data_IF_741467240971
#
_entry.id   IF_741467240971
#
_cell.length_a   1.000
_cell.length_b   1.000
_cell.length_c   1.000
_cell.angle_alpha   90.00
_cell.angle_beta   90.00
_cell.angle_gamma   90.00
#
_symmetry.space_group_name_H-M   'P 1'
#
loop_
_entity.id
_entity.type
_entity.pdbx_description
1 polymer ?
#
# COMPACT_ATOMS: atom_id res chain seq x y z
N UNK A 1 -2.29 -5.67 -38.10
CA UNK A 1 -2.99 -5.34 -36.67
C UNK A 1 -1.25 -5.88 -35.60
N UNK A 2 -1.22 -5.05 -35.15
CA UNK A 2 0.16 -5.31 -34.17
C UNK A 2 -0.59 -5.13 -33.06
N UNK A 3 -0.98 -6.42 -32.39
CA UNK A 3 -1.41 -6.76 -31.01
C UNK A 3 0.41 -6.78 -30.15
N UNK A 4 1.04 -6.37 -30.06
CA UNK A 4 1.98 -6.11 -29.23
C UNK A 4 1.63 -5.65 -27.35
N UNK A 5 1.30 -6.68 -27.07
CA UNK A 5 1.29 -7.63 -25.83
C UNK A 5 2.38 -7.35 -24.94
N UNK A 6 2.93 -5.92 -24.67
CA UNK A 6 3.62 -5.28 -23.66
C UNK A 6 3.58 -5.66 -22.52
N UNK A 7 4.08 -6.65 -21.97
CA UNK A 7 4.20 -6.72 -20.47
C UNK A 7 5.23 -5.76 -20.17
N UNK A 8 5.81 -4.85 -19.48
CA UNK A 8 6.98 -4.81 -18.51
C UNK A 8 7.01 -5.85 -17.58
N UNK A 9 8.21 -7.11 -17.79
CA UNK A 9 8.52 -7.59 -17.44
C UNK A 9 9.49 -6.69 -16.10
N UNK A 10 9.59 -7.16 -14.72
CA UNK A 10 10.45 -7.40 -14.22
C UNK A 10 11.69 -5.92 -13.76
N UNK A 11 10.94 -5.41 -12.89
CA UNK A 11 11.64 -4.51 -11.81
C UNK A 11 11.98 -5.04 -10.62
N UNK A 12 12.86 -6.23 -9.79
CA UNK A 12 13.43 -6.70 -9.16
C UNK A 12 14.03 -5.34 -8.25
N UNK A 13 13.95 -4.36 -7.78
CA UNK A 13 13.81 -3.62 -6.22
C UNK A 13 12.83 -3.78 -5.52
N UNK A 14 12.98 -4.85 -4.22
CA UNK A 14 13.91 -4.50 -2.84
C UNK A 14 14.08 -2.81 -3.20
N UNK A 15 12.84 -2.29 -3.19
CA UNK A 15 13.08 -0.44 -2.65
C UNK A 15 11.56 -1.08 -1.65
N UNK A 16 12.38 -1.10 -0.08
CA UNK A 16 11.65 -0.73 0.95
C UNK A 16 11.29 0.55 0.91
N UNK A 17 11.37 2.10 -0.30
CA UNK A 17 11.22 3.39 -0.07
C UNK A 17 10.09 3.98 0.36
N UNK A 18 8.90 2.91 -0.61
CA UNK A 18 7.97 3.76 0.40
C UNK A 18 7.34 3.23 1.68
N UNK A 19 7.81 2.24 2.02
CA UNK A 19 7.47 1.85 3.64
C UNK A 19 8.95 2.55 4.08
N UNK A 20 9.57 2.91 4.17
CA UNK A 20 10.43 4.23 4.65
C UNK A 20 10.12 5.35 5.14
N UNK A 21 9.53 5.77 3.56
CA UNK A 21 8.61 7.05 3.54
C UNK A 21 7.22 7.47 4.54
N UNK A 22 6.66 5.81 4.25
CA UNK A 22 5.77 6.21 5.71
C UNK A 22 6.15 5.71 6.92
N UNK A 23 7.29 5.47 6.95
CA UNK A 23 7.87 5.46 8.48
C UNK A 23 8.19 6.95 8.89
N UNK A 24 8.77 7.74 7.84
CA UNK A 24 9.31 9.12 8.07
C UNK A 24 7.91 9.69 8.34
N UNK A 25 6.85 9.85 7.14
CA UNK A 25 6.06 10.68 7.25
C UNK A 25 4.32 10.54 7.77
N UNK A 26 4.33 9.16 8.33
CA UNK A 26 3.29 8.71 8.58
C UNK A 26 3.25 7.60 9.36
N UNK A 27 4.16 7.44 10.58
CA UNK A 27 4.78 6.23 11.50
C UNK A 27 3.36 5.73 11.70
N UNK A 28 2.41 6.30 12.49
CA UNK A 28 1.14 5.39 12.79
C UNK A 28 0.75 4.65 12.19
N UNK A 29 0.47 5.06 10.87
CA UNK A 29 0.11 3.96 9.71
C UNK A 29 0.96 2.85 9.11
N UNK A 30 2.72 3.44 9.40
CA UNK A 30 3.55 2.61 9.30
C UNK A 30 3.65 1.34 10.64
N UNK A 31 3.26 1.94 11.87
CA UNK A 31 3.33 0.75 13.22
C UNK A 31 1.98 -0.20 12.59
N UNK A 32 0.90 0.81 12.50
CA UNK A 32 -0.49 -0.38 11.98
C UNK A 32 -0.27 -1.19 11.71
N UNK A 33 0.44 -1.10 9.85
CA UNK A 33 0.58 -1.45 8.78
C UNK A 33 1.42 -2.89 9.34
N UNK A 34 2.84 -2.46 10.24
CA UNK A 34 3.22 -3.90 9.94
C UNK A 34 3.02 -4.85 10.95
N UNK A 35 2.24 -4.26 11.84
CA UNK A 35 1.62 -5.00 13.34
C UNK A 35 0.33 -5.55 12.71
N UNK A 36 -0.66 -5.62 11.56
CA UNK A 36 -1.83 -6.14 10.87
C UNK A 36 -0.54 -7.22 9.65
N UNK A 37 0.35 -7.21 9.18
CA UNK A 37 0.96 -8.04 8.78
C UNK A 37 2.52 -8.72 9.32
N UNK A 38 2.41 -8.83 10.79
CA UNK A 38 3.20 -9.43 11.63
C UNK A 38 4.54 -8.92 11.02
N UNK A 39 5.19 -7.66 11.02
CA UNK A 39 6.63 -7.42 10.66
C UNK A 39 6.82 -7.32 9.24
N UNK A 40 6.47 -8.42 8.63
CA UNK A 40 6.44 -8.78 7.38
C UNK A 40 6.53 -7.93 6.54
N UNK A 41 7.58 -6.80 5.93
CA UNK A 41 7.89 -6.22 5.47
C UNK A 41 7.10 -5.92 3.80
N UNK A 42 7.82 -7.19 3.24
CA UNK A 42 7.66 -7.52 1.93
C UNK A 42 5.96 -7.36 1.78
N UNK A 43 5.26 -8.22 2.43
CA UNK A 43 3.44 -8.18 2.45
C UNK A 43 3.30 -6.29 2.95
N UNK A 44 3.84 -5.55 3.62
CA UNK A 44 3.67 -4.30 3.90
C UNK A 44 3.68 -3.51 2.77
N UNK A 45 4.91 -3.58 2.07
CA UNK A 45 5.70 -2.82 0.82
C UNK A 45 4.62 -3.69 -0.40
N UNK A 46 4.10 -4.59 -0.79
CA UNK A 46 3.03 -5.11 -1.43
C UNK A 46 1.60 -4.36 -1.30
N UNK A 47 1.05 -4.24 -0.02
CA UNK A 47 -0.23 -3.85 0.68
C UNK A 47 -0.08 -2.77 0.31
N UNK A 48 0.82 -1.67 0.51
CA UNK A 48 1.15 -0.25 0.07
C UNK A 48 1.54 0.01 -1.28
N UNK A 49 1.88 -0.28 -2.12
CA UNK A 49 2.12 -0.43 -3.42
C UNK A 49 1.15 -1.10 -4.16
N UNK A 50 0.32 -2.06 -4.31
CA UNK A 50 -0.61 -2.50 -5.58
C UNK A 50 -1.83 -1.90 -4.77
N UNK A 51 -2.45 -1.23 -5.76
CA UNK A 51 -4.07 -0.76 -6.29
C UNK A 51 -4.82 -1.51 -5.84
N UNK A 52 -5.92 -0.81 -4.90
CA UNK A 52 -6.87 -1.33 -4.15
C UNK A 52 -8.19 -0.75 -4.35
N UNK A 53 -9.10 -1.62 -4.74
CA UNK A 53 -10.44 -1.22 -5.45
C UNK A 53 -11.62 -0.31 -4.84
N UNK A 54 -11.09 -0.53 -3.88
CA UNK A 54 -11.97 0.57 -2.30
C UNK A 54 -10.99 2.20 -2.59
N UNK A 55 -9.74 1.99 -3.21
CA UNK A 55 -8.59 3.13 -3.30
C UNK A 55 -9.00 4.13 -4.83
N UNK A 56 -10.21 3.43 -5.74
CA UNK A 56 -10.27 3.75 -7.07
C UNK A 56 -9.76 3.24 -7.67
N UNK A 57 -8.66 2.39 -7.49
CA UNK A 57 -7.57 1.59 -8.12
C UNK A 57 -6.56 2.29 -8.28
N UNK A 58 -6.52 3.04 -7.13
CA UNK A 58 -4.93 3.91 -6.42
C UNK A 58 -4.46 2.74 -5.52
N UNK A 59 -2.73 2.68 -5.43
CA UNK A 59 -2.55 1.81 -4.16
C UNK A 59 -2.22 3.16 -3.07
N UNK A 60 -2.56 2.54 -1.88
CA UNK A 60 -2.71 3.01 -0.67
C UNK A 60 -1.49 4.22 -0.82
N UNK A 61 -0.34 4.04 -1.44
CA UNK A 61 0.98 4.91 -1.30
C UNK A 61 0.45 6.10 -1.95
N UNK A 62 0.01 5.96 -3.19
CA UNK A 62 -0.44 7.13 -3.94
C UNK A 62 -1.88 8.20 -3.00
N UNK A 63 -2.31 7.22 -2.35
CA UNK A 63 -3.54 7.81 -1.86
C UNK A 63 -3.38 8.72 -1.33
N UNK A 64 -1.57 8.54 0.09
CA UNK A 64 -1.02 8.93 0.99
C UNK A 64 -1.17 10.76 0.67
N UNK A 65 -0.67 10.81 -0.67
CA UNK A 65 -0.41 12.41 -1.10
C UNK A 65 -1.82 12.96 -1.50
N UNK A 66 -2.91 12.53 -1.26
CA UNK A 66 -4.32 13.07 -1.91
C UNK A 66 -4.88 12.94 -0.41
N UNK A 67 -5.13 12.06 -0.06
CA UNK A 67 -6.20 11.79 1.58
C UNK A 67 -5.36 10.63 2.42
N UNK A 68 -4.15 10.76 3.08
CA UNK A 68 -3.63 10.00 4.20
C UNK A 68 -4.83 9.27 5.42
N UNK A 69 -6.02 10.38 5.66
CA UNK A 69 -7.53 9.20 6.70
C UNK A 69 -7.79 8.20 6.09
N UNK A 70 -7.58 8.37 4.76
CA UNK A 70 -8.58 7.21 3.89
C UNK A 70 -7.72 6.33 4.20
N UNK A 71 -6.52 6.04 4.23
CA UNK A 71 -5.52 5.16 4.31
C UNK A 71 -5.73 4.80 5.75
N UNK A 72 -5.35 5.59 6.39
CA UNK A 72 -5.66 5.50 7.72
C UNK A 72 -7.17 4.54 8.35
N UNK A 73 -8.28 4.80 7.77
CA UNK A 73 -9.43 4.55 8.12
C UNK A 73 -9.37 3.00 7.20
N UNK A 74 -8.97 2.59 6.19
CA UNK A 74 -8.85 1.55 5.43
C UNK A 74 -8.24 0.50 6.87
N UNK A 75 -7.05 0.57 6.96
CA UNK A 75 -6.02 0.17 8.35
C UNK A 75 -6.71 -0.49 9.34
N UNK A 76 -7.65 0.36 10.28
CA UNK A 76 -8.81 0.34 11.20
C UNK A 76 -9.65 -0.34 10.59
N UNK A 77 -10.24 -0.50 9.91
CA UNK A 77 -11.13 -1.48 9.19
C UNK A 77 -10.95 -2.69 8.86
N UNK A 78 -9.85 -2.68 8.05
CA UNK A 78 -9.38 -4.16 7.96
C UNK A 78 -8.95 -4.65 9.62
N UNK A 79 -8.23 -3.50 10.27
CA UNK A 79 -8.14 -4.44 11.82
C UNK A 79 -9.16 -4.92 12.54
N UNK A 80 -10.59 -4.30 12.20
CA UNK A 80 -12.06 -4.60 12.97
C UNK A 80 -12.10 -5.72 12.70
N UNK A 81 -12.54 -5.66 10.78
CA UNK A 81 -13.51 -6.49 10.16
C UNK A 81 -14.62 -5.61 10.12
N UNK A 82 -14.72 -4.15 9.77
CA UNK A 82 -15.49 -3.63 10.21
C UNK A 82 -15.78 -2.62 8.82
N UNK A 83 -16.47 -3.22 7.79
CA UNK A 83 -17.06 -2.99 5.98
C UNK A 83 -18.04 -2.83 5.67
N UNK A 84 -19.39 -2.37 7.05
CA UNK A 84 -20.54 -2.13 7.17
C UNK A 84 -20.78 -0.49 6.69
#
# INVERSE_FOLDING_TARGET
MSNQNGKPSTEKHTNLAELEHLNAEHFDMYQELMKQFKLDDRLCQEWLTKPKPFLQGKSPFEQLSINPDEVMGMLIRMRTGDFS
#
